data_IF_529649090937
#
_entry.id   IF_529649090937
#
_cell.length_a   1.000
_cell.length_b   1.000
_cell.length_c   1.000
_cell.angle_alpha   90.00
_cell.angle_beta   90.00
_cell.angle_gamma   90.00
#
_symmetry.space_group_name_H-M   'P 1'
#
loop_
_entity.id
_entity.type
_entity.pdbx_description
1 polymer ?
#
# COMPACT_ATOMS: atom_id res chain seq x y z
N UNK A 1 -6.24 4.53 -0.31
CA UNK A 1 -5.62 6.22 -0.67
C UNK A 1 -5.48 6.83 0.77
N UNK A 2 -3.98 7.89 0.26
CA UNK A 2 -2.93 8.24 1.64
C UNK A 2 -3.45 9.53 1.45
N UNK A 3 -3.91 10.39 2.45
CA UNK A 3 -3.73 11.60 2.95
C UNK A 3 -2.93 12.38 3.69
N UNK A 4 -2.22 13.62 3.37
CA UNK A 4 -1.65 14.39 4.62
C UNK A 4 -2.37 15.51 5.41
N UNK A 5 -3.66 15.24 5.30
CA UNK A 5 -4.50 16.09 6.02
C UNK A 5 -4.22 17.57 6.00
N UNK A 6 -3.49 18.41 4.86
CA UNK A 6 -2.80 19.34 5.16
C UNK A 6 -1.36 19.63 5.48
N UNK A 7 -1.04 18.48 6.03
CA UNK A 7 0.77 18.71 6.08
C UNK A 7 1.61 19.00 4.85
N UNK A 8 2.63 19.52 5.56
CA UNK A 8 3.51 20.37 4.50
C UNK A 8 4.66 19.10 3.86
N UNK A 9 4.71 18.42 4.83
CA UNK A 9 5.73 16.81 4.16
C UNK A 9 5.03 16.58 2.70
N UNK A 10 3.61 16.13 3.59
CA UNK A 10 2.67 15.37 2.28
C UNK A 10 2.92 16.23 0.88
N UNK A 11 2.83 17.37 1.24
CA UNK A 11 2.69 18.53 -0.02
C UNK A 11 3.97 17.90 -0.74
N UNK A 12 5.14 18.30 0.54
CA UNK A 12 6.66 18.07 -0.19
C UNK A 12 6.46 16.70 -1.37
N UNK A 13 6.30 15.48 -0.76
CA UNK A 13 5.79 14.56 -1.35
C UNK A 13 5.22 14.52 -2.42
N UNK A 14 4.12 15.10 -3.08
CA UNK A 14 3.30 15.15 -4.07
C UNK A 14 4.18 15.83 -5.01
N UNK A 15 5.30 17.00 -4.33
CA UNK A 15 5.75 17.63 -5.49
C UNK A 15 6.72 16.96 -5.84
N UNK A 16 7.46 16.35 -5.24
CA UNK A 16 8.67 15.23 -5.53
C UNK A 16 8.08 14.00 -7.02
N UNK A 17 6.82 13.22 -6.61
CA UNK A 17 6.12 13.07 -7.28
C UNK A 17 6.31 13.42 -8.45
N UNK A 18 5.31 14.61 -8.87
CA UNK A 18 5.35 15.17 -10.17
C UNK A 18 6.77 15.59 -10.27
N UNK A 19 7.78 15.62 -10.03
CA UNK A 19 9.31 16.12 -10.66
C UNK A 19 9.60 15.12 -11.03
N UNK A 20 9.14 13.39 -10.52
CA UNK A 20 9.76 12.27 -11.02
C UNK A 20 9.05 12.36 -12.49
N UNK A 21 7.74 12.33 -12.51
CA UNK A 21 6.81 11.90 -13.41
C UNK A 21 7.45 13.05 -14.68
N UNK A 22 7.57 13.80 -14.27
CA UNK A 22 8.39 15.45 -15.41
C UNK A 22 10.16 14.47 -16.18
N UNK A 23 10.64 13.98 -14.91
CA UNK A 23 11.71 13.64 -15.64
C UNK A 23 11.61 12.51 -16.08
N UNK A 24 10.39 11.44 -15.66
CA UNK A 24 10.41 10.52 -16.74
C UNK A 24 10.09 10.63 -18.28
N UNK A 25 9.44 11.99 -18.61
CA UNK A 25 8.69 12.22 -19.46
C UNK A 25 10.36 12.29 -21.06
N UNK A 26 11.69 12.20 -20.12
CA UNK A 26 12.19 12.38 -21.07
C UNK A 26 12.75 11.01 -21.98
N UNK A 27 12.88 9.65 -21.03
CA UNK A 27 12.49 8.25 -21.86
C UNK A 27 11.18 8.02 -22.92
N UNK A 28 10.44 8.60 -23.14
CA UNK A 28 9.18 8.49 -23.22
C UNK A 28 9.13 9.43 -24.95
N UNK A 29 8.45 8.92 -25.95
CA UNK A 29 7.71 9.71 -27.03
C UNK A 29 7.13 11.17 -26.49
N UNK A 30 7.58 12.08 -26.82
CA UNK A 30 6.52 13.32 -26.68
C UNK A 30 4.91 13.03 -26.64
N UNK A 31 4.14 13.11 -25.34
CA UNK A 31 3.04 13.03 -25.15
C UNK A 31 2.49 11.10 -25.17
N UNK A 32 3.56 10.48 -25.03
CA UNK A 32 3.20 8.80 -24.72
C UNK A 32 3.44 8.78 -23.08
N UNK A 33 3.92 9.42 -22.43
CA UNK A 33 3.41 9.23 -20.64
C UNK A 33 2.33 10.10 -20.28
N UNK A 34 1.25 9.33 -19.94
CA UNK A 34 0.39 10.50 -19.48
C UNK A 34 0.47 11.09 -18.35
N UNK A 35 0.01 12.27 -17.75
CA UNK A 35 0.07 13.11 -16.89
C UNK A 35 -0.11 12.31 -15.68
N UNK A 36 0.61 12.22 -14.66
CA UNK A 36 -0.02 11.86 -13.48
C UNK A 36 -0.69 13.03 -12.40
N UNK A 37 -1.20 12.81 -12.02
CA UNK A 37 -1.98 13.81 -11.14
C UNK A 37 -2.51 12.88 -9.82
N UNK A 38 -2.44 13.32 -9.07
CA UNK A 38 -2.50 13.03 -6.80
C UNK A 38 -4.19 13.21 -7.16
N UNK A 39 -5.17 12.23 -6.72
CA UNK A 39 -6.33 12.23 -6.66
C UNK A 39 -6.87 12.83 -5.97
N UNK A 40 -8.00 13.38 -5.94
CA UNK A 40 -8.69 14.44 -4.67
C UNK A 40 -9.69 13.80 -3.68
N UNK A 41 -9.70 14.23 -2.37
CA UNK A 41 -10.28 13.77 -1.27
C UNK A 41 -10.62 14.54 -0.54
N UNK A 42 -11.77 14.97 -0.31
CA UNK A 42 -12.37 15.89 0.47
C UNK A 42 -11.54 17.12 0.06
N UNK A 43 -11.39 17.41 -0.67
CA UNK A 43 -10.31 18.90 -1.32
C UNK A 43 -9.23 18.78 -1.20
N UNK A 44 -8.55 17.60 -0.61
CA UNK A 44 -7.47 17.19 -0.38
C UNK A 44 -6.32 16.40 -1.37
N UNK A 45 -5.49 16.68 -2.09
CA UNK A 45 -4.52 15.59 -2.95
C UNK A 45 -4.35 14.79 -2.06
N UNK A 46 -4.37 13.34 -2.15
CA UNK A 46 -4.24 12.12 -1.74
C UNK A 46 -3.48 11.44 -2.70
N UNK A 47 -2.98 10.34 -2.72
CA UNK A 47 -2.06 9.27 -3.13
C UNK A 47 -2.36 8.06 -3.29
N UNK A 48 -2.74 7.32 -4.40
CA UNK A 48 -2.80 6.34 -4.98
C UNK A 48 -1.96 5.37 -4.92
N UNK A 49 -2.14 4.15 -3.88
CA UNK A 49 -1.58 3.11 -3.62
C UNK A 49 -1.92 2.17 -3.58
N UNK A 50 -1.13 1.26 -4.92
CA UNK A 50 -2.16 -0.34 -4.90
C UNK A 50 -1.44 -1.41 -4.94
N UNK A 51 -1.23 -2.53 -4.74
CA UNK A 51 -0.42 -3.43 -5.47
C UNK A 51 -1.23 -5.16 -5.52
N UNK A 52 -1.24 -5.74 -6.83
CA UNK A 52 -1.87 -6.73 -6.62
C UNK A 52 -1.67 -8.01 -6.24
N UNK A 53 -2.78 -9.25 -5.74
CA UNK A 53 -1.97 -10.44 -5.03
C UNK A 53 -1.74 -10.96 -6.08
N UNK A 54 -2.39 -11.31 -7.21
CA UNK A 54 -1.52 -11.43 -8.54
C UNK A 54 -1.07 -10.84 -9.63
N UNK A 55 -0.45 -11.70 -10.13
CA UNK A 55 0.07 -11.30 -12.09
C UNK A 55 -0.14 -12.46 -12.75
N UNK A 56 -0.43 -12.26 -14.22
CA UNK A 56 -0.52 -13.60 -15.20
C UNK A 56 0.81 -14.55 -14.87
N UNK A 57 0.51 -15.59 -15.02
CA UNK A 57 1.56 -16.65 -15.37
C UNK A 57 1.82 -16.22 -16.79
N UNK A 58 3.73 -16.06 -16.79
CA UNK A 58 4.14 -16.28 -18.13
C UNK A 58 4.23 -17.51 -18.45
N UNK A 59 3.96 -17.84 -19.93
CA UNK A 59 3.58 -19.32 -20.00
C UNK A 59 4.85 -19.87 -21.08
N UNK A 60 5.91 -19.15 -20.47
CA UNK A 60 7.32 -19.57 -21.21
C UNK A 60 8.49 -19.19 -20.19
N UNK A 61 9.17 -20.47 -20.22
CA UNK A 61 10.48 -20.50 -19.68
C UNK A 61 11.16 -20.36 -18.39
N UNK A 62 10.52 -19.84 -17.45
CA UNK A 62 10.94 -20.27 -15.65
C UNK A 62 9.62 -20.98 -14.73
N UNK A 63 10.27 -22.28 -14.58
CA UNK A 63 9.55 -22.64 -13.11
C UNK A 63 9.48 -22.14 -12.28
N UNK A 64 9.17 -20.85 -12.09
CA UNK A 64 9.15 -19.62 -10.88
C UNK A 64 7.32 -20.25 -10.08
N UNK A 65 7.57 -21.59 -9.22
CA UNK A 65 6.70 -21.89 -8.62
C UNK A 65 6.69 -20.85 -7.74
N UNK A 66 5.37 -20.03 -7.74
CA UNK A 66 4.86 -18.36 -7.34
C UNK A 66 4.94 -18.92 -5.78
N UNK A 67 5.10 -17.85 -4.83
CA UNK A 67 5.31 -17.87 -3.71
C UNK A 67 3.53 -18.05 -3.09
N UNK A 68 3.56 -18.85 -2.12
CA UNK A 68 2.76 -18.66 -1.24
C UNK A 68 1.75 -17.43 -0.75
N UNK A 69 0.56 -16.99 -0.79
CA UNK A 69 0.41 -16.17 0.56
C UNK A 69 0.25 -16.28 1.86
N UNK A 70 0.68 -15.31 2.65
CA UNK A 70 0.95 -15.66 3.79
C UNK A 70 -0.69 -15.96 4.48
N UNK A 71 -0.53 -16.30 5.58
CA UNK A 71 -2.16 -16.75 6.39
C UNK A 71 -2.41 -15.70 7.06
N UNK A 72 -1.88 -14.59 7.08
CA UNK A 72 -1.85 -13.23 7.54
C UNK A 72 -3.47 -12.64 6.45
N UNK A 73 -3.01 -12.69 5.55
CA UNK A 73 -3.80 -12.25 3.99
C UNK A 73 -4.95 -13.22 3.32
N UNK A 74 -4.76 -14.20 3.80
CA UNK A 74 -5.29 -15.14 2.88
C UNK A 74 -5.23 -16.62 3.87
N UNK A 75 -5.91 -16.28 5.13
CA UNK A 75 -6.02 -17.46 6.41
C UNK A 75 -7.07 -19.12 5.65
N UNK A 76 -7.72 -18.72 4.71
CA UNK A 76 -8.39 -19.60 4.61
C UNK A 76 -8.47 -20.21 2.89
N UNK A 77 -7.23 -20.15 2.38
CA UNK A 77 -6.67 -20.48 1.00
C UNK A 77 -7.64 -19.90 0.11
N UNK A 78 -8.98 -19.20 0.44
CA UNK A 78 -9.53 -18.74 -0.73
C UNK A 78 -9.06 -17.60 -1.66
N UNK A 79 -8.11 -16.77 -1.44
CA UNK A 79 -6.99 -15.77 -2.95
C UNK A 79 -6.14 -17.23 -4.06
N UNK A 80 -5.72 -17.82 -3.00
CA UNK A 80 -5.23 -18.79 -3.99
C UNK A 80 -5.92 -19.64 -4.62
N UNK A 81 -7.35 -19.80 -4.16
CA UNK A 81 -8.27 -21.55 -5.00
C UNK A 81 -8.62 -20.00 -6.04
N UNK A 82 -8.71 -19.09 -5.58
CA UNK A 82 -8.93 -17.92 -7.00
C UNK A 82 -8.24 -17.57 -7.73
N UNK A 83 -7.18 -17.66 -7.58
CA UNK A 83 -5.84 -17.47 -8.45
C UNK A 83 -6.24 -18.72 -9.91
N UNK A 84 -6.30 -20.14 -9.33
CA UNK A 84 -6.43 -21.08 -10.28
C UNK A 84 -4.75 -21.20 -10.81
N UNK A 85 -5.03 -21.74 -11.88
CA UNK A 85 -3.65 -22.32 -12.43
C UNK A 85 -3.27 -20.82 -13.41
N UNK A 86 -3.94 -19.75 -13.73
CA UNK A 86 -3.41 -18.72 -14.56
C UNK A 86 -3.02 -17.65 -13.88
N UNK A 87 -2.62 -17.42 -12.88
CA UNK A 87 -2.26 -16.67 -11.89
C UNK A 87 -1.05 -16.79 -10.73
N UNK A 88 -0.05 -16.21 -10.34
CA UNK A 88 0.45 -16.33 -9.47
C UNK A 88 0.60 -15.11 -8.69
N UNK A 89 1.51 -15.50 -7.61
CA UNK A 89 1.71 -14.52 -6.58
C UNK A 89 3.44 -14.15 -6.32
N UNK A 90 3.98 -12.87 -6.88
CA UNK A 90 5.10 -12.85 -6.55
C UNK A 90 5.87 -12.61 -5.57
N UNK A 91 6.98 -12.22 -5.50
CA UNK A 91 7.64 -11.24 -4.41
C UNK A 91 7.37 -9.67 -4.80
N UNK A 92 6.82 -9.23 -6.06
CA UNK A 92 6.72 -8.21 -6.62
C UNK A 92 5.15 -7.79 -5.97
N UNK A 93 4.36 -9.16 -6.04
CA UNK A 93 3.14 -8.94 -5.73
C UNK A 93 3.05 -8.19 -3.48
N UNK A 94 4.04 -9.01 -3.21
CA UNK A 94 3.86 -8.85 -1.75
C UNK A 94 4.15 -7.24 -0.93
N UNK A 95 2.76 -7.51 -0.40
CA UNK A 95 3.09 -6.18 0.84
C UNK A 95 3.18 -6.63 2.17
N UNK A 96 4.03 -5.56 2.90
CA UNK A 96 4.38 -5.92 4.12
C UNK A 96 3.65 -5.08 4.70
N UNK A 97 2.70 -5.76 6.23
CA UNK A 97 2.17 -5.05 7.27
C UNK A 97 3.18 -5.07 8.51
N UNK A 98 2.92 -3.81 8.83
CA UNK A 98 3.70 -3.73 10.47
C UNK A 98 2.77 -3.10 11.29
N UNK A 99 2.62 -3.36 12.45
CA UNK A 99 2.51 -2.56 13.38
C UNK A 99 3.51 -1.40 14.69
N UNK A 100 3.39 -0.14 14.78
CA UNK A 100 4.25 0.15 15.87
C UNK A 100 4.30 -0.19 17.29
N UNK A 101 5.31 -0.68 17.81
CA UNK A 101 5.38 -1.16 19.25
C UNK A 101 6.51 0.28 19.79
N UNK A 102 5.87 0.84 20.79
CA UNK A 102 6.85 1.47 21.69
C UNK A 102 7.61 0.36 22.56
N UNK A 103 9.11 0.75 22.75
CA UNK A 103 9.61 -0.32 23.35
C UNK A 103 11.39 0.80 24.35
N UNK A 104 10.40 1.29 24.82
CA UNK A 104 11.25 2.39 25.93
C UNK A 104 11.02 3.61 25.25
N UNK A 105 12.48 3.86 24.80
CA UNK A 105 12.34 5.32 23.94
C UNK A 105 12.35 5.30 22.44
N UNK A 106 12.22 3.73 21.82
CA UNK A 106 12.53 3.37 20.41
C UNK A 106 11.06 2.85 20.26
N UNK A 107 11.07 3.29 18.96
CA UNK A 107 9.81 2.82 17.56
C UNK A 107 10.22 1.60 17.48
N UNK A 108 9.87 0.10 17.41
CA UNK A 108 9.92 -0.91 17.03
C UNK A 108 9.03 -1.62 16.07
N UNK A 109 8.50 -1.83 14.54
CA UNK A 109 8.28 -2.76 13.66
C UNK A 109 7.54 -4.14 14.15
N UNK A 110 6.97 -4.56 14.12
CA UNK A 110 6.55 -5.92 14.10
C UNK A 110 5.62 -6.43 12.77
N UNK A 111 5.81 -7.42 12.13
CA UNK A 111 5.44 -7.58 11.21
C UNK A 111 3.40 -8.22 11.69
N UNK A 112 2.18 -7.35 11.42
CA UNK A 112 1.18 -7.78 11.78
C UNK A 112 0.16 -8.29 10.43
N UNK A 113 -0.97 -8.53 10.46
CA UNK A 113 -2.12 -8.70 9.39
C UNK A 113 -2.90 -7.24 8.55
N UNK A 114 -3.09 -7.57 8.23
CA UNK A 114 -3.80 -6.10 6.67
C UNK A 114 -4.97 -5.77 7.76
N UNK A 115 -5.66 -6.09 8.55
CA UNK A 115 -7.26 -6.26 9.05
C UNK A 115 -7.01 -5.25 10.34
N UNK A 116 -5.63 -5.21 10.80
CA UNK A 116 -5.69 -4.29 11.70
C UNK A 116 -5.63 -2.57 11.75
N UNK A 117 -5.41 -2.41 10.01
CA UNK A 117 -5.25 -0.96 9.48
C UNK A 117 -6.99 -0.88 9.27
N UNK A 118 -7.61 0.46 10.03
CA UNK A 118 -8.83 1.30 9.72
C UNK A 118 -8.62 2.88 9.14
N UNK A 119 -9.35 3.07 8.34
CA UNK A 119 -9.61 4.72 7.76
C UNK A 119 -9.92 5.65 8.89
N UNK A 120 -8.50 6.32 8.51
CA UNK A 120 -8.39 7.52 9.95
C UNK A 120 -7.18 7.00 10.43
N UNK A 121 -6.45 5.81 10.44
CA UNK A 121 -5.01 5.56 10.94
C UNK A 121 -3.99 6.11 10.39
N UNK A 122 -3.09 6.32 11.47
CA UNK A 122 -1.78 7.27 11.27
C UNK A 122 -0.83 6.20 10.53
N UNK A 123 -0.54 6.25 9.18
CA UNK A 123 0.19 4.93 8.71
C UNK A 123 1.31 5.84 7.96
N UNK A 124 2.67 4.99 7.88
CA UNK A 124 3.58 5.18 7.13
C UNK A 124 3.39 4.30 6.03
N UNK A 125 3.58 4.45 4.30
CA UNK A 125 3.59 3.47 3.39
C UNK A 125 5.25 3.84 2.87
N UNK A 126 5.31 2.43 2.03
CA UNK A 126 6.58 2.51 1.33
C UNK A 126 6.19 2.08 -0.21
N UNK A 127 6.32 2.65 -1.31
CA UNK A 127 6.26 2.62 -2.32
C UNK A 127 7.15 2.81 -3.52
N UNK A 128 6.89 1.55 -4.80
CA UNK A 128 7.51 1.31 -5.48
C UNK A 128 7.20 2.80 -7.34
N UNK A 129 8.02 3.26 -7.53
CA UNK A 129 7.34 4.22 -8.34
C UNK A 129 7.79 3.10 -10.13
N UNK A 130 6.61 2.85 -10.74
CA UNK A 130 6.81 2.34 -11.85
C UNK A 130 6.33 2.81 -13.16
N UNK A 131 6.81 3.05 -14.31
CA UNK A 131 5.86 3.33 -15.54
C UNK A 131 5.86 2.20 -16.13
N UNK A 132 4.71 2.13 -16.55
CA UNK A 132 4.05 0.98 -17.45
C UNK A 132 3.67 1.08 -18.56
N UNK A 133 3.70 0.64 -19.77
CA UNK A 133 2.89 0.61 -20.79
C UNK A 133 1.56 0.43 -20.58
N UNK A 134 0.98 1.12 -21.72
CA UNK A 134 -1.08 0.88 -21.67
C UNK A 134 -1.07 0.24 -22.80
N UNK A 135 -2.47 -0.29 -22.56
CA UNK A 135 -2.93 -0.75 -24.44
C UNK A 135 -3.00 0.40 -24.71
N UNK A 136 -2.63 0.20 -26.00
CA UNK A 136 -2.31 1.59 -26.71
C UNK A 136 -1.29 2.25 -27.13
N UNK A 137 0.02 2.17 -26.53
CA UNK A 137 1.13 2.92 -27.20
C UNK A 137 1.28 3.20 -25.82
N UNK A 138 0.41 4.01 -25.15
CA UNK A 138 0.46 5.15 -23.83
C UNK A 138 1.07 4.13 -22.98
N UNK A 139 2.24 5.19 -21.49
CA UNK A 139 2.71 4.77 -21.01
C UNK A 139 2.16 6.14 -19.33
N UNK A 140 2.34 4.92 -18.24
CA UNK A 140 1.98 5.63 -17.17
C UNK A 140 2.64 5.50 -15.79
N UNK A 141 3.46 6.19 -15.09
CA UNK A 141 3.57 6.67 -13.88
C UNK A 141 2.03 5.94 -12.79
N UNK A 142 2.63 4.55 -12.08
CA UNK A 142 2.33 4.08 -11.12
C UNK A 142 2.86 4.01 -9.86
N UNK A 143 1.98 3.89 -8.62
CA UNK A 143 2.77 3.71 -7.16
C UNK A 143 1.98 2.38 -6.71
N UNK A 144 3.33 1.34 -6.45
CA UNK A 144 2.78 0.25 -6.51
C UNK A 144 3.53 0.05 -4.93
N UNK A 145 2.20 -0.38 -3.98
CA UNK A 145 2.25 -0.67 -2.18
C UNK A 145 3.29 -1.56 -2.14
N UNK A 146 4.25 -0.88 -1.19
CA UNK A 146 5.06 -2.20 -1.01
C UNK A 146 5.04 -2.46 0.99
N UNK A 147 5.16 -1.48 1.55
CA UNK A 147 4.91 -1.62 2.71
C UNK A 147 4.09 -0.63 3.91
N UNK A 148 3.31 -1.22 4.72
CA UNK A 148 2.38 -0.39 5.40
C UNK A 148 2.86 -0.33 7.00
N UNK A 149 2.79 0.72 7.64
CA UNK A 149 2.99 0.53 8.87
C UNK A 149 2.42 1.37 9.79
N UNK A 150 1.38 0.64 10.90
CA UNK A 150 0.79 1.56 11.53
C UNK A 150 1.33 2.16 13.04
N UNK A 151 1.68 3.94 12.46
CA UNK A 151 2.62 4.67 13.34
C UNK A 151 1.81 5.13 14.84
N UNK A 152 0.08 5.14 14.49
CA UNK A 152 -0.27 5.66 15.48
C UNK A 152 -2.09 5.33 15.06
N UNK A 153 -2.43 4.78 16.55
CA UNK A 153 -4.00 4.26 16.53
C UNK A 153 -4.54 5.04 17.25
N UNK A 154 -4.51 6.08 18.48
CA UNK A 154 -4.81 6.76 19.20
C UNK A 154 -5.87 7.38 18.87
N UNK A 155 -6.40 7.67 17.98
CA UNK A 155 -7.54 8.03 16.69
C UNK A 155 -9.49 6.50 17.09
N UNK A 156 -8.73 5.69 16.87
CA UNK A 156 -9.45 4.60 16.49
C UNK A 156 -10.17 3.69 18.26
N UNK A 157 -9.82 4.37 18.79
CA UNK A 157 -10.46 4.13 20.62
C UNK A 157 -11.44 5.00 20.86
N UNK A 158 -12.47 5.11 20.53
CA UNK A 158 -13.89 5.56 21.26
C UNK A 158 -14.84 4.81 21.34
N UNK A 159 -15.23 3.69 22.00
CA UNK A 159 -16.07 3.19 22.79
C UNK A 159 -15.55 2.08 23.36
N UNK A 160 -15.70 2.02 24.86
CA UNK A 160 -15.57 0.76 25.54
C UNK A 160 -15.21 1.33 27.24
N UNK A 161 -16.04 2.55 27.61
CA UNK A 161 -15.71 3.11 28.72
C UNK A 161 -16.47 1.91 30.03
N UNK A 162 -15.47 1.13 30.33
CA UNK A 162 -15.58 0.71 31.86
C UNK A 162 -16.31 0.76 32.67
N UNK A 163 -17.39 0.08 33.41
CA UNK A 163 -17.70 -0.31 34.28
C UNK A 163 -17.09 -1.26 35.46
N UNK A 164 -15.97 -0.82 35.91
CA UNK A 164 -15.53 -1.46 37.24
C UNK A 164 -16.30 -0.96 38.64
N UNK A 165 -17.13 -1.67 39.11
CA UNK A 165 -17.48 -1.40 40.41
C UNK A 165 -16.41 -2.55 41.17
N UNK A 166 -15.75 -2.49 42.09
CA UNK A 166 -14.76 -2.67 43.32
C UNK A 166 -16.09 -3.62 44.46
N UNK A 167 -16.15 -5.18 44.42
CA UNK A 167 -15.84 -5.58 45.51
C UNK A 167 -16.66 -5.25 47.02
N UNK A 168 -17.74 -5.65 47.53
CA UNK A 168 -17.93 -5.22 49.13
C UNK A 168 -18.76 -5.99 49.81
N UNK A 169 -19.22 -7.09 50.47
CA UNK A 169 -19.57 -7.39 51.68
C UNK A 169 -21.13 -9.21 50.74
#
# INVERSE_FOLDING_TARGET
MLTGCGGVEFKQIVANLKDIHARGEREFHQGQLLDWMPTQVHRSNAIELSNRYFQRKMSSWTQSSGMQIGCNVDPNGILCKLAGDKLEHMEDNKVKYYQGVAEGEKKRYIETKPQVFHVSDIVEARCSIVFMSCKGGDAKMKLILRALALVNCEHTTVSGNNTNTEIGN
#
